data_IF_152749847265
#
_entry.id   IF_152749847265
#
_cell.length_a   1.000
_cell.length_b   1.000
_cell.length_c   1.000
_cell.angle_alpha   90.00
_cell.angle_beta   90.00
_cell.angle_gamma   90.00
#
_symmetry.space_group_name_H-M   'P 1'
#
loop_
_entity.id
_entity.type
_entity.pdbx_description
1 polymer ?
#
# COMPACT_ATOMS: atom_id res chain seq x y z
N UNK A 1 -4.76 6.65 3.19
CA UNK A 1 -3.90 5.65 4.04
C UNK A 1 -2.72 5.56 3.20
N UNK A 2 -1.26 5.89 3.67
CA UNK A 2 -0.39 5.72 2.28
C UNK A 2 0.94 4.85 3.04
N UNK A 3 1.45 4.11 2.75
CA UNK A 3 2.47 2.83 2.89
C UNK A 3 3.58 3.50 2.28
N UNK A 4 4.74 3.16 3.61
CA UNK A 4 5.93 3.11 2.65
C UNK A 4 6.94 2.26 2.90
N UNK A 5 7.87 1.16 1.65
CA UNK A 5 7.97 0.05 1.68
C UNK A 5 9.22 0.41 1.71
N UNK A 6 10.24 -0.31 2.00
CA UNK A 6 11.32 -0.67 1.21
C UNK A 6 11.80 -2.23 0.70
N UNK A 7 12.16 -2.44 -0.56
CA UNK A 7 11.90 -3.53 -1.21
C UNK A 7 13.62 -3.78 -1.58
N UNK A 8 15.12 -4.56 -1.08
CA UNK A 8 16.18 -4.27 -0.97
C UNK A 8 16.79 -5.37 -2.22
N UNK A 9 16.03 -6.18 -2.04
CA UNK A 9 16.19 -7.22 -3.40
C UNK A 9 15.85 -6.96 -4.71
N UNK A 10 14.97 -5.65 -5.09
CA UNK A 10 14.63 -4.77 -6.56
C UNK A 10 16.02 -4.04 -6.94
N UNK A 11 16.26 -4.46 -8.09
CA UNK A 11 17.30 -4.23 -8.96
C UNK A 11 16.73 -3.30 -10.35
N UNK A 12 15.42 -3.31 -10.79
CA UNK A 12 15.22 -2.75 -11.36
C UNK A 12 13.60 -1.93 -11.59
N UNK A 13 13.28 -0.96 -12.36
CA UNK A 13 11.98 -0.80 -12.33
C UNK A 13 10.98 -1.53 -12.68
N UNK A 14 11.19 -2.14 -13.57
CA UNK A 14 10.64 -3.42 -14.27
C UNK A 14 10.17 -4.49 -13.18
N UNK A 15 11.05 -5.01 -12.21
CA UNK A 15 11.10 -6.09 -10.95
C UNK A 15 9.51 -5.12 -10.07
N UNK A 16 9.94 -3.71 -9.56
CA UNK A 16 9.59 -2.78 -8.77
C UNK A 16 8.08 -2.50 -9.26
N UNK A 17 7.87 -2.41 -10.58
CA UNK A 17 6.38 -2.16 -11.19
C UNK A 17 5.44 -3.76 -10.89
N UNK A 18 6.21 -4.87 -10.75
CA UNK A 18 5.27 -6.38 -10.89
C UNK A 18 4.88 -6.35 -9.38
N UNK A 19 6.00 -5.99 -8.51
CA UNK A 19 5.38 -5.64 -7.06
C UNK A 19 4.23 -5.00 -6.95
N UNK A 20 4.35 -3.92 -7.17
CA UNK A 20 3.54 -2.66 -7.03
C UNK A 20 2.22 -3.15 -7.65
N UNK A 21 2.20 -3.57 -8.92
CA UNK A 21 0.75 -3.95 -9.39
C UNK A 21 0.11 -5.18 -8.74
N UNK A 22 0.72 -5.88 -8.04
CA UNK A 22 0.22 -7.28 -7.79
C UNK A 22 0.23 -6.94 -6.12
N UNK A 23 0.38 -5.76 -5.37
CA UNK A 23 -0.08 -5.36 -3.88
C UNK A 23 -1.45 -4.59 -4.41
N UNK A 24 -1.33 -3.65 -5.22
CA UNK A 24 -2.47 -2.85 -5.68
C UNK A 24 -3.57 -3.71 -6.05
N UNK A 25 -3.47 -4.62 -6.91
CA UNK A 25 -4.45 -5.32 -7.26
C UNK A 25 -5.14 -6.39 -6.27
N UNK A 26 -4.53 -6.94 -5.05
CA UNK A 26 -4.93 -7.54 -4.29
C UNK A 26 -5.56 -6.56 -3.01
N UNK A 27 -5.08 -5.47 -2.97
CA UNK A 27 -5.77 -4.61 -1.94
C UNK A 27 -7.22 -3.92 -2.68
N UNK A 28 -7.91 -3.75 -4.05
CA UNK A 28 -8.50 -3.60 -4.84
C UNK A 28 -9.41 -4.28 -4.65
N UNK A 29 -9.18 -5.63 -4.69
CA UNK A 29 -9.88 -7.29 -4.56
C UNK A 29 -10.37 -7.62 -3.36
N UNK A 30 -9.47 -7.26 -2.38
CA UNK A 30 -9.61 -8.00 -0.93
C UNK A 30 -10.51 -6.48 -0.54
N UNK A 31 -10.23 -5.01 -0.51
CA UNK A 31 -10.85 -4.24 0.27
C UNK A 31 -12.07 -3.40 -0.77
N UNK A 32 -12.28 -3.58 -1.83
CA UNK A 32 -12.65 -3.02 -3.11
C UNK A 32 -12.24 -1.48 -2.61
N UNK A 33 -11.28 -0.97 -2.59
CA UNK A 33 -10.58 0.62 -2.73
C UNK A 33 -9.79 0.83 -3.76
N UNK A 34 -9.61 2.62 -3.50
CA UNK A 34 -8.72 2.50 -4.85
C UNK A 34 -7.19 2.95 -3.67
N UNK A 35 -6.27 1.85 -4.68
CA UNK A 35 -5.28 2.11 -4.45
C UNK A 35 -3.98 2.72 -5.72
N UNK A 36 -2.93 3.33 -5.54
CA UNK A 36 -1.99 3.36 -6.81
C UNK A 36 -0.46 3.85 -6.00
N UNK A 37 0.60 3.54 -7.18
CA UNK A 37 1.91 4.36 -6.36
C UNK A 37 1.74 5.35 -6.49
N UNK A 38 1.98 6.11 -5.73
CA UNK A 38 2.29 7.46 -5.52
C UNK A 38 3.41 8.80 -5.43
N UNK A 39 4.02 8.04 -4.77
CA UNK A 39 5.58 8.68 -4.95
C UNK A 39 6.64 7.24 -5.12
N UNK A 40 7.68 8.02 -5.79
CA UNK A 40 9.64 7.36 -5.97
C UNK A 40 9.01 6.15 -6.89
N UNK A 41 7.92 6.64 -8.05
CA UNK A 41 7.70 5.95 -9.39
C UNK A 41 9.54 5.95 -10.20
N UNK A 42 10.28 6.34 -10.11
CA UNK A 42 11.67 6.22 -10.39
C UNK A 42 12.89 5.38 -9.24
N UNK A 43 12.42 5.34 -8.04
CA UNK A 43 13.16 4.59 -7.24
C UNK A 43 12.89 3.36 -7.38
N UNK A 44 14.43 1.78 -7.26
CA UNK A 44 13.97 0.91 -7.21
C UNK A 44 13.62 0.11 -6.03
N UNK A 45 14.06 0.70 -5.03
CA UNK A 45 13.55 -0.31 -3.47
C UNK A 45 12.85 0.40 -2.77
N UNK A 46 12.13 1.84 -3.31
CA UNK A 46 11.30 2.25 -2.14
C UNK A 46 9.79 2.07 -3.20
N UNK A 47 8.99 1.60 -2.12
CA UNK A 47 7.45 1.89 -2.68
C UNK A 47 6.36 2.58 -1.96
N UNK A 48 6.00 3.65 -2.66
CA UNK A 48 4.82 4.45 -1.70
C UNK A 48 3.64 4.00 -2.24
N UNK A 49 2.29 3.72 -1.57
CA UNK A 49 1.29 2.90 -2.02
C UNK A 49 0.74 4.36 -1.23
N UNK A 50 -0.54 4.55 -2.23
CA UNK A 50 -1.32 5.77 -1.51
C UNK A 50 -2.80 4.71 -1.42
N UNK A 51 -3.87 4.62 -0.22
CA UNK A 51 -4.87 3.59 -0.47
C UNK A 51 -6.07 5.08 -0.22
N UNK A 52 -7.39 5.30 -0.22
CA UNK A 52 -8.34 5.61 -0.61
C UNK A 52 -9.45 4.52 -0.44
N UNK A 53 -10.64 4.86 0.56
CA UNK A 53 -11.78 4.21 0.52
C UNK A 53 -12.88 5.77 1.03
N UNK A 54 -13.97 5.28 0.83
CA UNK A 54 -15.30 5.87 1.23
C UNK A 54 -16.23 4.90 2.58
N UNK A 55 -16.06 5.28 3.59
CA UNK A 55 -16.88 4.69 4.41
C UNK A 55 -18.13 5.41 5.26
N UNK A 56 -19.02 4.58 6.21
CA UNK A 56 -19.87 5.12 6.62
C UNK A 56 -19.81 5.94 7.98
N UNK A 57 -19.30 5.45 8.51
CA UNK A 57 -18.36 6.37 10.29
C UNK A 57 -17.09 6.07 10.13
N UNK A 58 -16.55 6.34 11.38
CA UNK A 58 -15.56 6.51 11.72
C UNK A 58 -14.82 4.98 12.53
N UNK A 59 -15.88 4.39 13.18
CA UNK A 59 -15.72 2.94 13.77
C UNK A 59 -15.17 1.86 13.04
N UNK A 60 -15.98 2.01 11.58
CA UNK A 60 -15.83 1.02 10.48
C UNK A 60 -14.55 1.86 9.22
N UNK A 61 -14.02 2.52 9.64
CA UNK A 61 -12.93 3.36 9.07
C UNK A 61 -11.66 2.85 9.55
N UNK A 62 -11.65 3.08 10.91
CA UNK A 62 -10.34 2.49 11.70
C UNK A 62 -10.33 0.73 11.68
N UNK A 63 -11.62 0.15 12.00
CA UNK A 63 -11.67 -1.34 11.53
C UNK A 63 -10.36 -1.56 10.15
N UNK A 64 -10.93 -0.56 8.95
CA UNK A 64 -10.65 -0.90 7.43
C UNK A 64 -8.76 -0.74 7.67
N UNK A 65 -8.71 0.40 8.66
CA UNK A 65 -6.95 0.80 8.16
C UNK A 65 -6.31 -0.10 8.80
N UNK A 66 -7.28 -0.71 10.29
CA UNK A 66 -6.21 -1.65 10.98
C UNK A 66 -6.06 -3.14 9.86
N UNK A 67 -7.32 -3.80 9.61
CA UNK A 67 -6.73 -4.66 8.15
C UNK A 67 -6.42 -4.76 7.29
N UNK A 68 -5.87 -3.32 6.24
CA UNK A 68 -5.43 -2.86 5.52
C UNK A 68 -3.58 -2.81 5.45
N UNK A 69 -4.02 -2.05 7.22
CA UNK A 69 -2.04 -2.09 7.60
C UNK A 69 -1.73 -3.79 7.77
N UNK A 70 -2.29 -4.44 8.38
CA UNK A 70 -1.80 -5.72 8.73
C UNK A 70 -1.59 -6.52 6.91
N UNK A 71 -2.97 -6.15 6.13
CA UNK A 71 -2.55 -6.88 4.98
C UNK A 71 -1.06 -6.55 4.12
N UNK A 72 -0.86 -5.10 4.11
CA UNK A 72 0.30 -4.50 3.74
C UNK A 72 1.10 -5.20 4.21
N UNK A 73 1.45 -5.32 5.28
CA UNK A 73 2.65 -5.33 5.76
C UNK A 73 2.77 -7.01 5.66
N UNK A 74 1.98 -7.74 5.55
CA UNK A 74 2.05 -9.70 5.08
C UNK A 74 1.77 -9.60 3.44
N UNK A 75 1.78 -8.56 2.70
CA UNK A 75 1.36 -8.71 1.36
C UNK A 75 2.80 -9.31 0.39
N UNK A 76 4.09 -8.79 0.77
CA UNK A 76 5.50 -8.88 0.61
C UNK A 76 6.47 -9.27 1.38
N UNK A 77 7.95 -9.33 0.88
CA UNK A 77 8.65 -9.81 1.57
C UNK A 77 9.46 -8.33 2.10
N UNK A 78 8.77 -6.99 1.43
CA UNK A 78 9.18 -5.85 1.76
C UNK A 78 9.20 -5.18 3.16
N UNK A 79 10.18 -4.35 3.51
CA UNK A 79 9.82 -3.93 4.97
C UNK A 79 8.49 -2.29 5.00
N UNK A 80 7.99 -2.65 6.10
CA UNK A 80 7.33 -1.40 6.22
C UNK A 80 8.16 -0.31 6.92
N UNK A 81 8.64 0.90 6.58
CA UNK A 81 9.16 1.78 6.74
C UNK A 81 7.83 2.49 7.61
N UNK A 82 6.59 2.93 6.69
CA UNK A 82 5.59 3.50 7.36
C UNK A 82 4.69 3.54 7.38
N UNK A 83 3.39 4.36 7.75
CA UNK A 83 2.24 4.42 7.53
C UNK A 83 1.54 5.51 7.73
N UNK A 84 0.76 6.33 7.03
CA UNK A 84 -0.52 7.25 7.46
C UNK A 84 -1.54 7.00 7.64
N UNK A 85 -2.15 7.84 8.39
CA UNK A 85 -3.42 7.30 8.26
C UNK A 85 -5.06 9.06 8.42
N UNK A 86 -5.43 9.28 7.57
CA UNK A 86 -6.21 10.21 7.47
C UNK A 86 -7.32 9.78 7.36
N UNK A 87 -8.53 10.70 7.72
CA UNK A 87 -10.10 10.55 7.77
C UNK A 87 -10.42 12.21 7.58
N UNK A 88 -11.12 12.10 6.57
CA UNK A 88 -11.75 13.92 5.91
C UNK A 88 -13.01 13.80 5.70
#
# INVERSE_FOLDING_TARGET
MTFRLHAPWVHSLKEKRMIVKSIVARLQNRFHVSAAEIEEQDTHQIIVIGVAAIVPNHAMADSMMDEIADFVEQSSDAELLGETREIR
#
